data_IF_199818459998
#
_entry.id   IF_199818459998
#
_cell.length_a   1.000
_cell.length_b   1.000
_cell.length_c   1.000
_cell.angle_alpha   90.00
_cell.angle_beta   90.00
_cell.angle_gamma   90.00
#
_symmetry.space_group_name_H-M   'P 1'
#
loop_
_entity.id
_entity.type
_entity.pdbx_description
1 polymer ?
#
# COMPACT_ATOMS: atom_id res chain seq x y z
N UNK A 1 -50.70 17.63 6.00
CA UNK A 1 -49.25 17.77 4.70
C UNK A 1 -47.80 17.42 5.55
N UNK A 2 -46.94 16.36 4.81
CA UNK A 2 -45.69 16.11 5.51
C UNK A 2 -44.66 16.44 4.61
N UNK A 3 -44.18 18.19 5.10
CA UNK A 3 -42.77 18.62 5.05
C UNK A 3 -42.27 17.50 5.60
N UNK A 4 -41.53 16.15 5.15
CA UNK A 4 -39.94 16.34 5.14
C UNK A 4 -39.08 16.65 5.00
N UNK A 5 -39.31 17.48 6.12
CA UNK A 5 -37.96 18.10 6.51
C UNK A 5 -36.57 17.51 6.44
N UNK A 6 -35.81 17.19 4.99
CA UNK A 6 -34.47 16.53 5.01
C UNK A 6 -33.53 17.74 5.29
N UNK A 7 -33.56 17.87 6.79
CA UNK A 7 -32.06 18.23 7.00
C UNK A 7 -31.29 17.26 6.89
N UNK A 8 -30.10 17.54 5.87
CA UNK A 8 -29.06 16.90 5.76
C UNK A 8 -28.12 17.11 7.11
N UNK A 9 -27.83 16.27 7.92
CA UNK A 9 -27.22 16.02 9.28
C UNK A 9 -25.49 17.03 8.54
N UNK A 10 -25.97 18.24 9.21
CA UNK A 10 -24.76 19.24 9.51
C UNK A 10 -24.03 18.91 10.33
N UNK A 11 -23.30 18.30 11.12
CA UNK A 11 -22.43 18.02 12.06
C UNK A 11 -21.80 17.06 11.37
N UNK A 12 -20.18 17.67 12.06
CA UNK A 12 -19.54 16.63 12.01
C UNK A 12 -19.50 15.75 12.95
N UNK A 13 -20.02 14.62 12.47
CA UNK A 13 -20.26 13.49 13.37
C UNK A 13 -19.39 12.77 13.55
N UNK A 14 -18.26 12.98 14.68
CA UNK A 14 -16.80 12.13 14.83
C UNK A 14 -17.28 10.80 14.90
N UNK A 15 -16.38 10.53 13.78
CA UNK A 15 -16.63 9.14 13.53
C UNK A 15 -16.04 8.22 14.75
N UNK A 16 -16.67 7.14 15.16
CA UNK A 16 -15.90 6.36 16.12
C UNK A 16 -14.66 5.88 15.96
N UNK A 17 -13.57 6.31 16.86
CA UNK A 17 -12.12 5.97 17.04
C UNK A 17 -12.11 4.97 17.48
N UNK A 18 -11.83 3.77 17.15
CA UNK A 18 -11.65 2.49 18.17
C UNK A 18 -10.13 2.08 17.75
N UNK A 19 -9.58 1.36 19.10
CA UNK A 19 -8.17 0.57 18.81
C UNK A 19 -8.54 -0.20 18.30
N UNK A 20 -8.29 -0.86 17.01
CA UNK A 20 -8.64 -2.37 16.67
C UNK A 20 -7.15 -3.00 16.38
N UNK A 21 -7.38 -3.82 17.36
CA UNK A 21 -5.84 -4.53 17.30
C UNK A 21 -5.56 -5.44 16.28
N UNK A 22 -3.83 -5.41 15.72
CA UNK A 22 -3.98 -6.56 14.43
C UNK A 22 -4.22 -7.94 15.09
N UNK A 23 -5.27 -8.32 14.03
CA UNK A 23 -4.99 -9.68 13.83
C UNK A 23 -3.90 -10.86 13.22
N UNK A 24 -3.75 -11.98 13.74
CA UNK A 24 -2.51 -12.40 13.19
C UNK A 24 -2.34 -12.82 11.79
N UNK A 25 -3.51 -12.85 11.11
CA UNK A 25 -3.03 -12.91 9.24
C UNK A 25 -2.81 -11.47 9.17
N UNK A 26 -2.95 -10.01 9.67
CA UNK A 26 -2.66 -9.16 9.20
C UNK A 26 -1.07 -8.86 9.50
N UNK A 27 -0.60 -9.57 10.62
CA UNK A 27 0.77 -9.56 11.09
C UNK A 27 1.45 -10.51 9.50
N UNK A 28 1.14 -11.67 9.56
CA UNK A 28 2.04 -12.33 8.27
C UNK A 28 1.79 -11.77 7.70
N UNK A 29 0.94 -10.84 6.77
CA UNK A 29 1.17 -10.10 5.48
C UNK A 29 2.19 -9.08 5.97
N UNK A 30 2.24 -8.52 7.10
CA UNK A 30 3.17 -7.49 7.01
C UNK A 30 4.59 -8.15 7.36
N UNK A 31 4.72 -9.03 7.52
CA UNK A 31 6.06 -10.02 7.51
C UNK A 31 6.49 -10.11 6.04
N UNK A 32 5.29 -10.66 5.31
CA UNK A 32 5.65 -10.84 3.94
C UNK A 32 5.76 -9.38 3.12
N UNK A 33 5.29 -8.57 3.16
CA UNK A 33 5.23 -7.17 2.61
C UNK A 33 6.84 -6.80 3.20
N UNK A 34 7.46 -6.86 4.94
CA UNK A 34 8.51 -6.71 4.95
C UNK A 34 9.75 -7.12 4.34
N UNK A 35 9.41 -8.58 4.00
CA UNK A 35 10.47 -9.55 2.91
C UNK A 35 10.68 -8.92 1.62
N UNK A 36 9.36 -8.76 1.29
CA UNK A 36 9.65 -8.00 -0.16
C UNK A 36 10.64 -6.89 -0.33
N UNK A 37 10.37 -6.11 1.08
CA UNK A 37 11.43 -4.85 0.78
C UNK A 37 13.01 -5.15 1.11
N UNK A 38 13.16 -6.28 1.70
CA UNK A 38 14.64 -6.82 1.96
C UNK A 38 14.99 -7.20 0.44
N UNK A 39 13.98 -8.19 -0.21
CA UNK A 39 14.83 -8.73 -1.07
C UNK A 39 14.83 -7.47 -2.03
N UNK A 40 14.14 -6.61 -2.30
CA UNK A 40 14.21 -5.53 -2.74
C UNK A 40 15.79 -4.98 -2.78
N UNK A 41 16.05 -4.47 -1.72
CA UNK A 41 17.17 -3.83 -1.05
C UNK A 41 18.39 -4.78 -1.63
N UNK A 42 18.15 -5.98 -1.04
CA UNK A 42 19.68 -6.78 -1.00
C UNK A 42 19.97 -7.27 -2.01
N UNK A 43 19.03 -7.82 -2.79
CA UNK A 43 19.15 -8.40 -4.58
C UNK A 43 19.81 -7.63 -5.58
N UNK A 44 19.45 -6.30 -5.36
CA UNK A 44 20.41 -5.30 -6.39
C UNK A 44 21.54 -5.11 -5.89
N UNK A 45 22.26 -5.32 -4.79
CA UNK A 45 23.19 -4.82 -3.63
C UNK A 45 24.11 -6.31 -4.09
N UNK A 46 23.86 -7.50 -3.78
CA UNK A 46 24.48 -8.64 -4.13
C UNK A 46 25.27 -9.19 -5.25
N UNK A 47 24.26 -8.81 -6.51
CA UNK A 47 24.20 -8.95 -7.61
C UNK A 47 25.03 -7.37 -8.36
N UNK A 48 24.90 -6.70 -7.75
CA UNK A 48 25.68 -5.43 -8.56
C UNK A 48 26.98 -5.60 -9.34
N UNK A 49 27.35 -5.89 -9.13
CA UNK A 49 28.98 -6.74 -10.31
C UNK A 49 28.24 -7.24 -11.12
N UNK A 50 27.47 -7.62 -11.31
CA UNK A 50 27.04 -8.96 -12.57
C UNK A 50 25.83 -8.05 -13.35
N UNK A 51 25.11 -6.76 -12.77
CA UNK A 51 24.13 -6.22 -13.31
C UNK A 51 25.34 -5.81 -15.11
N UNK A 52 25.08 -5.41 -16.37
CA UNK A 52 25.72 -4.77 -16.97
C UNK A 52 25.83 -3.06 -17.19
N UNK A 53 26.01 -2.46 -17.42
CA UNK A 53 25.84 -0.73 -17.31
C UNK A 53 24.90 0.00 -17.94
N UNK A 54 24.15 -0.87 -18.69
CA UNK A 54 22.68 -0.54 -19.35
C UNK A 54 21.52 -1.94 -18.64
N UNK A 55 20.52 -1.74 -18.03
CA UNK A 55 19.42 -2.51 -17.82
C UNK A 55 18.24 -1.92 -18.58
N UNK A 56 17.08 -2.63 -19.08
CA UNK A 56 15.90 -2.61 -18.74
C UNK A 56 15.29 -1.12 -17.82
N UNK A 57 14.57 -0.11 -18.85
CA UNK A 57 13.96 0.56 -18.16
C UNK A 57 12.40 0.54 -18.54
N UNK A 58 12.24 0.38 -19.69
CA UNK A 58 10.87 0.29 -19.96
C UNK A 58 10.79 -0.87 -20.75
N UNK A 59 9.48 -1.35 -20.59
CA UNK A 59 8.47 -2.63 -21.39
C UNK A 59 7.76 -2.23 -22.14
N UNK A 60 7.86 -2.43 -23.34
CA UNK A 60 6.60 -2.43 -24.50
C UNK A 60 5.45 -3.19 -23.87
N UNK A 61 4.54 -3.31 -25.02
CA UNK A 61 3.26 -4.24 -24.29
C UNK A 61 3.35 -5.50 -25.11
N UNK A 62 3.92 -5.67 -25.63
CA UNK A 62 4.99 -7.28 -26.08
C UNK A 62 5.76 -7.84 -24.96
N UNK A 63 5.68 -6.89 -23.54
CA UNK A 63 6.54 -6.87 -22.43
C UNK A 63 8.12 -7.52 -22.64
N UNK A 64 8.66 -6.90 -23.90
CA UNK A 64 10.02 -6.88 -24.60
C UNK A 64 10.50 -5.40 -24.18
N UNK A 65 11.75 -5.08 -23.61
CA UNK A 65 12.59 -3.87 -23.20
C UNK A 65 12.70 -3.04 -24.63
N UNK A 66 11.95 -1.81 -24.46
CA UNK A 66 12.24 -0.71 -25.52
C UNK A 66 12.68 0.30 -25.49
N UNK A 67 13.12 0.60 -23.78
CA UNK A 67 13.96 1.50 -23.46
C UNK A 67 15.10 0.68 -22.43
N UNK A 68 16.20 1.43 -22.40
CA UNK A 68 17.51 1.10 -21.25
C UNK A 68 18.35 2.13 -20.63
N UNK A 69 18.54 2.31 -19.49
CA UNK A 69 18.81 3.25 -18.33
C UNK A 69 20.41 2.94 -17.95
N UNK A 70 21.19 3.74 -17.66
CA UNK A 70 22.01 3.16 -16.55
C UNK A 70 21.79 2.54 -15.43
N UNK A 71 22.35 1.09 -14.79
CA UNK A 71 22.19 0.04 -13.89
C UNK A 71 21.52 1.18 -12.72
N UNK A 72 22.53 2.09 -12.95
CA UNK A 72 22.51 2.99 -11.31
C UNK A 72 20.58 3.44 -11.13
N UNK A 73 19.83 3.62 -12.24
CA UNK A 73 18.24 3.53 -12.02
C UNK A 73 18.19 2.94 -11.00
N UNK A 74 18.22 1.27 -11.04
CA UNK A 74 17.44 0.40 -9.85
C UNK A 74 17.79 0.86 -8.53
N UNK A 75 19.00 2.06 -8.00
CA UNK A 75 18.56 2.24 -7.00
C UNK A 75 17.16 3.15 -6.39
N UNK A 76 16.53 4.03 -7.74
CA UNK A 76 15.59 4.68 -7.63
C UNK A 76 14.06 3.37 -7.11
N UNK A 77 14.28 2.26 -7.72
CA UNK A 77 13.25 1.56 -7.18
C UNK A 77 13.54 0.97 -5.56
N UNK A 78 14.82 1.09 -5.23
CA UNK A 78 14.78 0.86 -3.88
C UNK A 78 14.46 1.87 -3.31
N UNK A 79 14.27 3.28 -3.34
CA UNK A 79 13.78 4.42 -2.70
C UNK A 79 12.52 4.47 -2.64
N UNK A 80 11.84 4.20 -3.99
CA UNK A 80 10.34 4.01 -3.99
C UNK A 80 9.68 2.81 -3.59
N UNK A 81 10.39 1.88 -3.47
CA UNK A 81 9.75 0.73 -2.75
C UNK A 81 9.70 0.54 -1.05
N UNK A 82 10.91 1.63 -0.23
CA UNK A 82 10.47 1.97 0.94
C UNK A 82 9.34 2.98 1.13
N UNK A 83 9.57 4.18 0.29
CA UNK A 83 8.10 5.14 0.41
C UNK A 83 7.03 4.73 0.55
N UNK A 84 6.30 3.65 -0.12
CA UNK A 84 5.40 2.93 -0.70
C UNK A 84 5.37 2.01 0.85
N UNK A 85 6.21 1.16 1.37
CA UNK A 85 5.87 0.76 2.10
C UNK A 85 5.24 1.39 3.68
N UNK A 86 6.42 2.39 3.55
CA UNK A 86 6.52 3.41 4.76
C UNK A 86 5.25 4.27 4.62
N UNK A 87 4.54 4.61 3.54
CA UNK A 87 3.33 5.76 3.65
C UNK A 87 2.47 4.99 3.99
N UNK A 88 1.91 3.91 3.15
CA UNK A 88 1.13 2.85 3.14
C UNK A 88 0.79 2.21 4.72
N UNK A 89 1.81 2.27 5.14
CA UNK A 89 2.24 1.76 6.70
C UNK A 89 1.64 2.75 7.56
N UNK A 90 1.91 3.94 7.28
CA UNK A 90 1.43 5.11 8.17
C UNK A 90 -0.18 5.15 7.84
N UNK A 91 -0.46 4.59 6.47
CA UNK A 91 -2.15 5.13 5.90
C UNK A 91 -2.81 4.15 7.14
N UNK A 92 -2.43 2.51 7.22
CA UNK A 92 -3.16 1.74 7.82
C UNK A 92 -3.24 2.08 9.01
N UNK A 93 -2.48 2.77 9.62
CA UNK A 93 -2.89 2.87 11.52
C UNK A 93 -3.70 3.85 11.45
N UNK A 94 -4.41 4.61 10.07
CA UNK A 94 -5.76 5.88 10.32
C UNK A 94 -6.86 5.12 9.39
N UNK A 95 -7.31 3.87 9.98
CA UNK A 95 -8.32 3.45 8.62
C UNK A 95 -9.90 4.41 9.22
N UNK A 96 -9.91 5.23 9.82
CA UNK A 96 -11.14 5.80 10.32
C UNK A 96 -11.50 6.88 9.56
N UNK A 97 -9.77 7.67 9.27
CA UNK A 97 -9.66 8.56 7.91
C UNK A 97 -10.27 8.63 6.15
N UNK A 98 -10.21 7.39 5.89
CA UNK A 98 -10.73 6.75 4.65
C UNK A 98 -12.23 7.18 4.36
N UNK A 99 -12.08 7.15 2.85
CA UNK A 99 -13.21 7.85 2.02
C UNK A 99 -14.25 6.26 2.01
N UNK A 100 -15.22 6.41 3.15
CA UNK A 100 -15.49 5.04 3.14
C UNK A 100 -17.12 5.10 1.94
N UNK A 101 -17.18 3.79 1.45
CA UNK A 101 -18.83 4.32 0.61
C UNK A 101 -20.09 4.42 0.87
N UNK A 102 -19.95 4.47 2.40
CA UNK A 102 -21.13 4.24 3.81
C UNK A 102 -21.36 4.96 4.48
N UNK A 103 -21.75 5.07 5.10
CA UNK A 103 -22.26 5.73 7.02
C UNK A 103 -21.76 4.76 7.47
N UNK A 104 -20.19 5.25 8.23
CA UNK A 104 -19.77 4.50 10.00
C UNK A 104 -20.52 4.49 11.00
N UNK A 105 -20.78 3.82 11.13
CA UNK A 105 -22.12 3.64 13.06
C UNK A 105 -21.29 2.52 13.56
N UNK A 106 -21.38 2.76 15.45
CA UNK A 106 -20.91 2.11 16.26
C UNK A 106 -20.74 0.93 15.77
N UNK A 107 -21.89 0.30 15.28
CA UNK A 107 -21.79 -1.08 15.10
C UNK A 107 -21.20 -1.82 13.76
N UNK A 108 -20.67 -1.21 12.55
CA UNK A 108 -19.98 -1.37 11.98
C UNK A 108 -18.80 -0.93 11.61
N UNK A 109 -18.45 0.06 12.55
CA UNK A 109 -16.68 1.01 12.69
C UNK A 109 -15.73 0.05 12.23
N UNK A 110 -16.09 -1.37 13.26
CA UNK A 110 -14.76 -2.56 13.74
C UNK A 110 -14.44 -3.44 12.40
N UNK A 111 -15.79 -3.52 11.93
CA UNK A 111 -15.47 -4.25 10.60
C UNK A 111 -14.90 -3.78 9.11
N UNK A 112 -15.74 -2.21 9.19
CA UNK A 112 -15.52 -1.08 7.98
C UNK A 112 -13.78 -0.92 8.22
N UNK A 113 -13.18 -1.40 9.12
CA UNK A 113 -12.13 -0.73 9.60
C UNK A 113 -11.20 -1.86 9.20
N UNK A 114 -11.67 -2.46 9.81
CA UNK A 114 -11.06 -3.87 9.16
C UNK A 114 -10.33 -4.05 8.04
N UNK A 115 -11.86 -3.95 7.32
CA UNK A 115 -11.87 -3.96 5.48
C UNK A 115 -10.68 -3.27 4.89
N UNK A 116 -10.96 -1.71 5.91
CA UNK A 116 -10.09 -1.14 5.07
C UNK A 116 -8.42 -0.96 4.93
N UNK A 117 -8.31 -1.41 6.71
CA UNK A 117 -6.87 -2.01 6.75
C UNK A 117 -6.27 -2.85 5.78
N UNK A 118 -6.97 -4.17 5.68
CA UNK A 118 -7.22 -5.62 5.00
C UNK A 118 -6.72 -4.69 3.25
N UNK A 119 -7.46 -3.87 3.09
CA UNK A 119 -7.45 -3.45 1.64
C UNK A 119 -5.84 -2.83 1.77
N UNK A 120 -5.63 -1.95 2.40
CA UNK A 120 -4.23 -1.28 2.44
C UNK A 120 -2.75 -1.93 2.27
N UNK A 121 -3.13 -3.12 3.34
CA UNK A 121 -2.18 -4.10 3.57
C UNK A 121 -1.77 -4.80 1.96
N UNK A 122 -2.76 -5.13 1.62
CA UNK A 122 -3.01 -6.24 0.24
C UNK A 122 -2.13 -5.65 -0.37
N UNK A 123 -2.52 -4.26 -0.76
CA UNK A 123 -2.04 -3.08 -1.95
C UNK A 123 -0.85 -2.78 -1.30
N UNK A 124 -0.20 -2.20 -0.33
CA UNK A 124 0.78 -2.45 0.04
C UNK A 124 1.72 -3.83 -0.47
N UNK A 125 1.48 -5.00 0.26
CA UNK A 125 2.44 -6.02 -0.42
C UNK A 125 2.67 -5.85 -1.92
N UNK A 126 1.32 -5.95 -2.15
CA UNK A 126 1.53 -6.16 -4.10
C UNK A 126 1.84 -5.16 -4.46
N UNK A 127 2.44 -4.25 -4.29
CA UNK A 127 3.03 -2.97 -4.30
C UNK A 127 4.71 -3.34 -4.18
N UNK A 128 5.10 -3.51 -3.19
CA UNK A 128 6.08 -3.99 -2.97
C UNK A 128 6.56 -5.53 -3.55
N UNK A 129 5.81 -6.27 -3.92
CA UNK A 129 6.95 -7.54 -4.53
C UNK A 129 6.61 -7.11 -5.82
N UNK A 130 5.79 -6.26 -6.55
CA UNK A 130 6.38 -5.88 -7.77
C UNK A 130 7.92 -5.79 -8.11
N UNK A 131 8.25 -4.76 -7.45
CA UNK A 131 9.90 -4.44 -7.19
C UNK A 131 10.48 -5.19 -6.95
N UNK A 132 10.34 -6.68 -6.41
CA UNK A 132 11.28 -7.75 -6.64
C UNK A 132 11.48 -8.21 -7.45
N UNK A 133 11.13 -8.65 -8.39
CA UNK A 133 11.13 -9.16 -10.07
C UNK A 133 11.55 -8.31 -11.01
N UNK A 134 11.64 -6.91 -10.74
CA UNK A 134 12.11 -6.25 -12.14
C UNK A 134 13.58 -5.84 -11.57
#
# INVERSE_FOLDING_TARGET
MMTTDRRLPTTMESRPVQEIPRSSPERIIEVIALLGVALTVTLPISFWRMLPDRVPTHFGASGQPDARGSKVWVFALLVISILLYSSLSVLARFPHRFNHPWRITPENAEAQYRCARWLVLGLKTTMVWIFVGC
#
